data_IF_049476358910
#
_entry.id   IF_049476358910
#
_cell.length_a   1.000
_cell.length_b   1.000
_cell.length_c   1.000
_cell.angle_alpha   90.00
_cell.angle_beta   90.00
_cell.angle_gamma   90.00
#
_symmetry.space_group_name_H-M   'P 1'
#
loop_
_entity.id
_entity.type
_entity.pdbx_description
1 polymer ?
#
# COMPACT_ATOMS: atom_id res chain seq x y z
N UNK A 1 -25.60 -23.70 -17.80
CA UNK A 1 -25.23 -22.58 -16.76
C UNK A 1 -25.05 -20.93 -17.51
N UNK A 2 -25.72 -20.66 -17.03
CA UNK A 2 -25.80 -19.21 -17.54
C UNK A 2 -24.57 -18.29 -17.20
N UNK A 3 -23.90 -17.47 -18.20
CA UNK A 3 -22.67 -16.69 -18.14
C UNK A 3 -22.74 -15.71 -17.14
N UNK A 4 -23.53 -15.16 -16.53
CA UNK A 4 -23.42 -14.24 -15.97
C UNK A 4 -23.87 -15.04 -14.22
N UNK A 5 -24.17 -15.89 -14.08
CA UNK A 5 -24.04 -16.75 -12.62
C UNK A 5 -22.64 -17.18 -12.84
N UNK A 6 -22.06 -17.67 -13.69
CA UNK A 6 -20.42 -18.10 -13.84
C UNK A 6 -19.46 -16.79 -13.15
N UNK A 7 -19.92 -15.87 -14.08
CA UNK A 7 -19.23 -14.82 -13.52
C UNK A 7 -19.38 -14.03 -11.91
N UNK A 8 -20.52 -14.43 -11.58
CA UNK A 8 -20.62 -14.13 -10.59
C UNK A 8 -19.93 -15.29 -9.29
N UNK A 9 -20.00 -16.13 -9.55
CA UNK A 9 -19.00 -17.29 -9.00
C UNK A 9 -17.80 -17.05 -8.43
N UNK A 10 -17.12 -16.70 -9.89
CA UNK A 10 -15.71 -16.61 -9.77
C UNK A 10 -14.97 -15.11 -9.02
N UNK A 11 -15.93 -14.14 -9.64
CA UNK A 11 -15.65 -12.98 -8.37
C UNK A 11 -16.20 -13.42 -6.87
N UNK A 12 -17.20 -14.17 -6.45
CA UNK A 12 -17.21 -14.34 -4.87
C UNK A 12 -16.11 -15.05 -4.23
N UNK A 13 -15.57 -16.28 -4.99
CA UNK A 13 -14.18 -16.76 -5.06
C UNK A 13 -13.11 -15.97 -4.44
N UNK A 14 -12.82 -14.54 -5.59
CA UNK A 14 -12.16 -13.53 -5.27
C UNK A 14 -12.30 -12.74 -4.25
N UNK A 15 -13.84 -12.74 -3.86
CA UNK A 15 -13.99 -11.39 -2.72
C UNK A 15 -14.22 -12.47 -1.36
N UNK A 16 -14.15 -13.45 -1.29
CA UNK A 16 -13.62 -14.77 -0.02
C UNK A 16 -12.42 -14.71 -0.13
N UNK A 17 -11.56 -15.00 -0.79
CA UNK A 17 -9.61 -14.60 -0.84
C UNK A 17 -9.38 -13.77 -0.50
N UNK A 18 -9.67 -12.48 -0.76
CA UNK A 18 -9.79 -11.23 -0.78
C UNK A 18 -10.57 -10.76 1.17
N UNK A 19 -11.75 -11.17 1.47
CA UNK A 19 -11.89 -11.27 2.91
C UNK A 19 -11.18 -11.99 4.20
N UNK A 20 -10.60 -13.38 3.59
CA UNK A 20 -9.70 -13.68 4.69
C UNK A 20 -8.88 -13.06 4.64
N UNK A 21 -7.88 -12.87 3.96
CA UNK A 21 -6.84 -11.68 4.21
C UNK A 21 -6.67 -10.24 5.00
N UNK A 22 -8.29 -9.65 5.26
CA UNK A 22 -8.41 -8.53 5.88
C UNK A 22 -9.77 -9.10 6.98
N UNK A 23 -9.48 -10.18 7.74
CA UNK A 23 -10.47 -10.30 9.13
C UNK A 23 -9.62 -9.96 9.97
N UNK A 24 -10.39 -8.23 10.43
CA UNK A 24 -9.42 -8.00 11.54
C UNK A 24 -10.48 -7.04 12.05
N UNK A 25 -10.24 -6.91 13.61
CA UNK A 25 -10.97 -5.75 14.58
C UNK A 25 -11.23 -3.91 14.07
N UNK A 26 -11.65 -3.21 14.33
CA UNK A 26 -11.54 -2.21 14.38
C UNK A 26 -10.25 -1.76 14.48
N UNK A 27 -9.22 -1.36 13.49
CA UNK A 27 -8.35 -0.50 13.78
C UNK A 27 -8.41 0.37 14.80
N UNK A 28 -7.61 0.46 15.92
CA UNK A 28 -7.50 1.21 17.24
C UNK A 28 -6.75 2.39 15.92
N UNK A 29 -7.31 3.92 16.28
CA UNK A 29 -6.72 5.29 16.03
C UNK A 29 -5.05 5.26 16.40
N UNK A 30 -4.65 4.37 17.58
CA UNK A 30 -3.29 5.38 17.87
C UNK A 30 -2.36 3.79 16.70
N UNK A 31 -3.31 3.67 16.33
CA UNK A 31 -2.11 2.58 15.09
C UNK A 31 -2.16 2.67 14.00
N UNK A 32 -1.17 3.52 13.10
CA UNK A 32 -1.30 3.74 12.15
C UNK A 32 -0.41 2.95 10.87
N UNK A 33 -1.22 2.34 9.96
CA UNK A 33 -0.17 1.59 8.82
C UNK A 33 0.53 2.83 8.39
N UNK A 34 1.63 1.75 7.89
CA UNK A 34 2.97 2.42 6.67
C UNK A 34 1.80 2.53 5.28
N UNK A 35 0.89 1.54 5.12
CA UNK A 35 0.41 2.44 3.53
C UNK A 35 -0.38 3.66 3.80
N UNK A 36 -0.61 4.05 5.33
CA UNK A 36 -1.83 4.86 5.54
C UNK A 36 -1.03 6.00 5.79
N UNK A 37 0.42 6.06 6.10
CA UNK A 37 1.08 7.22 6.47
C UNK A 37 1.70 7.59 4.89
N UNK A 38 2.19 6.76 4.07
CA UNK A 38 2.95 7.02 2.90
C UNK A 38 2.13 7.45 1.31
N UNK A 39 0.98 7.60 1.60
CA UNK A 39 -0.21 7.40 0.76
C UNK A 39 -0.94 9.16 0.79
N UNK A 40 -2.05 9.09 0.16
CA UNK A 40 -2.73 10.36 0.42
C UNK A 40 -3.78 10.60 2.01
N UNK A 41 -3.06 11.14 2.98
CA UNK A 41 -3.33 11.12 3.89
C UNK A 41 -5.45 11.36 4.44
N UNK A 42 -5.72 12.72 3.82
CA UNK A 42 -7.22 12.79 3.75
C UNK A 42 -8.01 11.65 3.24
N UNK A 43 -7.40 10.66 2.58
CA UNK A 43 -8.01 9.63 1.89
C UNK A 43 -7.70 8.50 2.75
N UNK A 44 -6.40 8.35 3.53
CA UNK A 44 -6.31 7.23 4.91
C UNK A 44 -8.19 7.92 6.22
N UNK A 45 -7.94 9.01 6.06
CA UNK A 45 -8.70 9.17 7.07
C UNK A 45 -10.05 8.79 6.63
N UNK A 46 -10.62 8.65 5.50
CA UNK A 46 -11.94 9.09 5.02
C UNK A 46 -12.08 7.25 4.73
N UNK A 47 -11.40 6.83 5.08
CA UNK A 47 -10.91 5.26 4.55
C UNK A 47 -11.77 4.66 5.83
N UNK A 48 -10.88 5.19 7.04
CA UNK A 48 -11.10 4.96 8.65
C UNK A 48 -12.49 5.49 8.92
N UNK A 49 -13.28 6.76 8.27
CA UNK A 49 -14.19 7.08 9.42
C UNK A 49 -15.54 6.56 8.34
N UNK A 50 -15.49 6.05 6.85
CA UNK A 50 -16.05 6.26 5.99
C UNK A 50 -16.39 5.14 4.96
N UNK A 51 -15.88 3.82 5.12
CA UNK A 51 -15.21 2.80 4.33
C UNK A 51 -16.32 2.36 3.40
N UNK A 52 -15.70 2.93 1.90
CA UNK A 52 -16.34 1.94 1.13
C UNK A 52 -16.70 1.09 0.32
N UNK A 53 -17.47 0.49 -0.33
CA UNK A 53 -16.99 -1.33 -0.33
C UNK A 53 -16.06 -0.63 -1.81
N UNK A 54 -15.27 -2.31 -1.72
CA UNK A 54 -14.07 -1.90 -2.97
C UNK A 54 -15.29 -1.93 -4.41
N UNK A 55 -14.84 -1.25 -5.60
CA UNK A 55 -15.40 -1.91 -6.36
C UNK A 55 -15.06 -3.34 -6.55
N UNK A 56 -15.80 -4.44 -8.12
CA UNK A 56 -15.80 -5.35 -7.59
C UNK A 56 -14.39 -5.86 -8.75
N UNK A 57 -14.01 -5.14 -9.31
CA UNK A 57 -12.91 -5.23 -10.19
C UNK A 57 -11.41 -5.19 -9.85
N UNK A 58 -11.42 -4.52 -8.47
CA UNK A 58 -10.25 -4.38 -7.53
C UNK A 58 -10.15 -5.72 -6.66
N UNK A 59 -11.33 -6.27 -6.10
CA UNK A 59 -10.95 -7.81 -5.65
C UNK A 59 -10.44 -8.75 -6.71
N UNK A 60 -10.26 -8.63 -7.64
CA UNK A 60 -9.68 -9.66 -9.20
C UNK A 60 -8.33 -9.16 -9.12
N UNK A 61 -8.27 -7.51 -9.36
CA UNK A 61 -6.51 -6.89 -9.41
C UNK A 61 -5.77 -7.19 -8.15
N UNK A 62 -6.49 -7.33 -6.95
CA UNK A 62 -5.41 -7.06 -5.86
C UNK A 62 -5.31 -8.71 -5.69
N UNK A 63 -6.16 -9.74 -5.64
CA UNK A 63 -6.07 -10.89 -5.69
C UNK A 63 -5.26 -11.49 -6.32
N UNK A 64 -4.97 -10.99 -8.28
CA UNK A 64 -3.80 -11.23 -9.07
C UNK A 64 -2.27 -10.86 -8.35
N UNK A 65 -2.47 -9.93 -7.74
CA UNK A 65 -1.47 -8.83 -7.18
C UNK A 65 -0.91 -10.04 -5.88
N UNK A 66 -1.29 -11.02 -5.50
CA UNK A 66 -1.42 -11.33 -4.17
C UNK A 66 -0.93 -12.79 -4.51
N UNK A 67 -1.55 -13.26 -5.49
CA UNK A 67 -0.79 -14.61 -6.32
C UNK A 67 0.76 -14.14 -6.56
N UNK A 68 0.64 -13.32 -7.44
CA UNK A 68 2.41 -12.79 -7.65
C UNK A 68 2.97 -12.55 -6.82
N UNK A 69 2.99 -11.94 -5.71
CA UNK A 69 3.90 -12.28 -4.40
C UNK A 69 3.82 -13.61 -3.91
N UNK A 70 3.00 -14.10 -3.75
CA UNK A 70 2.90 -15.57 -3.57
C UNK A 70 4.12 -16.83 -4.46
N UNK A 71 3.65 -16.47 -5.72
CA UNK A 71 4.77 -17.50 -6.27
C UNK A 71 6.04 -16.85 -6.28
N UNK A 72 6.73 -15.21 -5.96
CA UNK A 72 8.21 -14.76 -6.01
C UNK A 72 8.13 -15.57 -4.22
N UNK A 73 7.29 -15.08 -3.38
CA UNK A 73 7.80 -15.70 -2.03
C UNK A 73 7.71 -17.19 -1.97
N UNK A 74 7.17 -17.89 -2.71
CA UNK A 74 7.81 -19.55 -2.69
C UNK A 74 8.29 -19.83 -3.54
N UNK A 75 9.08 -19.31 -4.67
CA UNK A 75 10.18 -20.18 -5.45
C UNK A 75 11.33 -18.71 -5.82
N UNK A 76 11.04 -17.73 -5.06
CA UNK A 76 12.73 -17.09 -5.17
C UNK A 76 13.79 -18.44 -4.30
N UNK A 77 14.98 -17.86 -5.18
CA UNK A 77 16.27 -19.12 -5.21
C UNK A 77 16.86 -18.24 -3.99
N UNK A 78 16.76 -17.41 -3.30
CA UNK A 78 17.37 -17.18 -1.84
C UNK A 78 16.86 -17.11 -0.55
N UNK A 79 17.58 -17.31 0.49
CA UNK A 79 17.34 -17.41 1.70
C UNK A 79 16.27 -16.15 2.44
N UNK A 80 15.22 -15.69 2.47
CA UNK A 80 14.54 -14.93 2.83
C UNK A 80 13.49 -15.00 3.84
N UNK A 81 13.13 -13.67 4.53
CA UNK A 81 11.70 -13.75 5.49
C UNK A 81 10.87 -13.08 4.37
N UNK A 82 9.55 -13.56 4.64
CA UNK A 82 8.73 -13.41 3.82
C UNK A 82 7.41 -12.98 4.74
N UNK A 83 6.55 -11.59 4.28
CA UNK A 83 5.40 -10.91 4.81
C UNK A 83 5.86 -10.19 6.51
N UNK A 84 7.36 -10.04 6.93
CA UNK A 84 8.36 -9.18 7.62
C UNK A 84 7.00 -8.27 8.71
N UNK A 85 6.13 -9.02 9.63
CA UNK A 85 5.82 -7.95 10.76
C UNK A 85 6.65 -7.11 10.97
N UNK A 86 6.71 -5.39 11.77
CA UNK A 86 7.57 -4.64 12.06
C UNK A 86 6.60 -3.32 12.31
N UNK A 87 7.05 -2.71 13.49
CA UNK A 87 6.43 -1.48 14.23
C UNK A 87 7.80 -0.66 14.69
N UNK A 88 6.98 0.80 15.27
CA UNK A 88 7.70 1.61 15.80
C UNK A 88 6.85 2.49 16.41
N UNK A 89 7.36 2.53 17.87
CA UNK A 89 6.39 3.41 18.66
C UNK A 89 7.17 5.08 18.38
N UNK A 90 6.02 5.92 18.18
CA UNK A 90 6.24 7.35 17.78
C UNK A 90 6.22 7.87 18.63
N UNK A 91 5.33 7.64 19.85
CA UNK A 91 4.78 8.67 21.07
C UNK A 91 3.00 8.57 21.25
N UNK A 92 2.69 9.29 20.24
CA UNK A 92 1.32 9.76 20.48
C UNK A 92 0.53 8.32 19.70
N UNK A 93 1.48 7.89 18.49
CA UNK A 93 0.91 6.45 18.36
C UNK A 93 1.86 5.42 17.23
N UNK A 94 1.29 4.22 17.07
CA UNK A 94 2.37 3.14 16.59
C UNK A 94 2.47 3.24 14.95
N UNK A 95 3.50 2.80 14.71
CA UNK A 95 3.49 2.72 12.84
C UNK A 95 3.81 1.17 12.74
N UNK A 96 2.75 1.12 12.31
CA UNK A 96 2.96 -0.45 12.03
C UNK A 96 3.15 -0.68 10.42
N UNK A 97 3.85 -1.64 10.08
CA UNK A 97 3.58 -2.23 8.53
C UNK A 97 4.32 -3.51 8.35
N UNK A 98 4.03 -4.09 7.19
CA UNK A 98 4.69 -5.46 6.83
C UNK A 98 5.81 -5.66 5.50
N UNK A 99 6.30 -5.60 5.57
CA UNK A 99 7.60 -5.60 4.40
C UNK A 99 7.46 -7.04 3.72
N UNK A 100 7.34 -7.11 2.63
CA UNK A 100 7.16 -8.58 1.42
C UNK A 100 8.26 -9.39 1.28
N UNK A 101 9.29 -8.73 1.51
CA UNK A 101 10.56 -9.78 1.37
C UNK A 101 11.81 -9.31 2.15
N UNK A 102 12.21 -10.08 3.39
CA UNK A 102 13.43 -9.45 4.02
C UNK A 102 15.12 -10.22 3.42
N UNK A 103 15.71 -9.78 3.51
CA UNK A 103 16.69 -10.41 2.55
C UNK A 103 18.36 -10.11 4.08
N UNK A 104 19.52 -10.94 4.03
CA UNK A 104 20.32 -10.42 5.10
C UNK A 104 20.67 -9.13 4.80
N UNK A 105 21.27 -7.88 4.17
CA UNK A 105 21.47 -7.02 4.08
C UNK A 105 20.32 -5.82 2.96
N UNK A 106 19.00 -6.47 2.43
CA UNK A 106 18.25 -5.72 1.86
C UNK A 106 16.66 -6.08 1.97
N UNK A 107 15.56 -5.18 2.02
CA UNK A 107 14.54 -5.33 1.26
C UNK A 107 13.94 -5.32 0.00
N UNK A 108 12.90 -6.59 -0.05
CA UNK A 108 12.31 -6.22 -1.84
C UNK A 108 11.13 -5.49 -1.54
N UNK A 109 10.76 -4.88 -2.32
CA UNK A 109 9.42 -4.29 -1.85
C UNK A 109 8.21 -4.53 -3.45
N UNK A 110 7.50 -5.32 -3.41
CA UNK A 110 6.77 -5.77 -4.65
C UNK A 110 5.85 -5.31 -4.89
N UNK A 111 5.54 -4.83 -6.34
CA UNK A 111 4.94 -3.97 -6.63
C UNK A 111 4.16 -4.50 -8.06
N UNK A 112 2.97 -5.10 -8.56
CA UNK A 112 2.20 -5.16 -9.52
C UNK A 112 1.36 -4.50 -10.22
N UNK A 113 2.21 -3.88 -11.22
CA UNK A 113 1.36 -2.59 -12.09
C UNK A 113 1.04 -2.98 -13.46
N UNK A 114 -0.04 -2.27 -13.94
CA UNK A 114 -0.53 -2.81 -15.42
C UNK A 114 0.39 -2.72 -16.51
N UNK A 115 1.28 -1.24 -16.37
CA UNK A 115 2.00 -1.54 -17.53
C UNK A 115 2.87 -0.61 -16.78
N UNK A 116 4.62 -0.77 -16.88
CA UNK A 116 6.00 0.23 -16.53
C UNK A 116 6.05 1.01 -17.33
N UNK A 117 6.20 2.32 -17.05
CA UNK A 117 6.35 3.29 -17.54
C UNK A 117 7.52 4.23 -16.52
N UNK A 118 8.85 3.80 -17.36
CA UNK A 118 10.30 3.96 -16.52
C UNK A 118 10.36 5.49 -15.90
N UNK A 119 10.15 5.99 -17.11
CA UNK A 119 10.32 7.94 -16.95
C UNK A 119 9.22 8.22 -15.98
N UNK A 120 8.40 7.73 -15.29
CA UNK A 120 7.39 7.83 -13.74
C UNK A 120 7.68 6.92 -12.86
N UNK A 121 8.79 5.95 -12.64
CA UNK A 121 8.97 5.56 -11.55
C UNK A 121 10.63 5.69 -11.20
N UNK A 122 10.89 5.90 -9.95
CA UNK A 122 9.89 5.38 -8.67
C UNK A 122 8.22 6.38 -8.18
N UNK A 123 7.44 5.11 -8.09
CA UNK A 123 6.76 6.48 -7.34
C UNK A 123 6.80 6.75 -5.90
N UNK A 124 6.86 8.01 -5.46
CA UNK A 124 7.46 8.46 -4.55
C UNK A 124 6.80 7.55 -3.25
N UNK A 125 5.35 7.28 -3.32
CA UNK A 125 4.36 6.63 -1.86
C UNK A 125 5.09 5.06 -1.72
N UNK A 126 5.66 4.18 -2.72
CA UNK A 126 6.28 3.14 -2.78
C UNK A 126 7.87 3.21 -2.45
N UNK A 127 8.99 4.40 -3.03
CA UNK A 127 10.24 4.96 -1.97
C UNK A 127 9.61 5.24 -0.46
N UNK A 128 8.67 6.19 0.03
CA UNK A 128 7.92 6.31 1.02
C UNK A 128 7.96 4.75 1.90
N UNK A 129 7.42 3.80 1.68
CA UNK A 129 6.98 2.73 2.09
C UNK A 129 8.11 2.46 2.54
N UNK A 130 8.94 1.85 1.49
CA UNK A 130 10.27 0.79 1.59
C UNK A 130 11.49 2.06 2.22
N UNK A 131 11.54 2.69 2.64
CA UNK A 131 12.07 3.29 3.33
C UNK A 131 11.66 3.44 4.74
N UNK A 132 10.30 3.23 4.90
CA UNK A 132 9.94 3.03 6.19
C UNK A 132 10.17 1.80 6.80
N UNK A 133 10.37 0.37 6.15
CA UNK A 133 10.98 -0.77 6.05
C UNK A 133 12.54 -0.72 6.25
N UNK A 134 12.97 -0.02 5.61
CA UNK A 134 14.52 -0.10 5.85
C UNK A 134 14.92 0.52 7.18
N UNK A 135 13.92 1.84 7.83
CA UNK A 135 14.24 2.31 8.97
C UNK A 135 14.04 1.10 10.33
N UNK A 136 12.73 0.79 10.11
CA UNK A 136 11.95 -0.10 11.08
C UNK A 136 12.30 -1.64 10.87
N UNK A 137 13.23 -2.00 10.24
CA UNK A 137 13.76 -3.50 9.92
C UNK A 137 15.56 -3.33 10.08
N UNK A 138 16.46 -2.16 10.28
CA UNK A 138 17.54 -1.97 10.43
C UNK A 138 18.34 -2.24 9.12
N UNK A 139 17.72 -2.01 7.73
CA UNK A 139 18.62 -2.33 6.35
C UNK A 139 19.13 -1.21 6.04
N UNK A 140 20.43 -1.62 5.36
CA UNK A 140 20.94 -0.29 4.32
C UNK A 140 20.34 0.48 3.20
N UNK A 141 19.59 -0.67 2.83
CA UNK A 141 19.46 -0.58 1.02
C UNK A 141 18.28 -1.20 0.98
N UNK A 142 17.46 -1.20 -0.52
CA UNK A 142 16.12 -2.02 -0.57
C UNK A 142 16.16 -1.78 -1.84
N UNK A 143 15.03 -2.67 -2.48
CA UNK A 143 14.57 -2.85 -4.08
C UNK A 143 13.33 -2.64 -4.36
N UNK A 144 12.72 -1.63 -4.93
CA UNK A 144 11.52 -1.61 -5.10
C UNK A 144 11.27 -2.75 -6.88
N UNK A 145 10.68 -3.80 -6.54
CA UNK A 145 10.51 -4.52 -7.76
C UNK A 145 9.20 -4.43 -8.85
N UNK A 146 9.18 -3.82 -9.75
CA UNK A 146 8.18 -3.49 -10.26
C UNK A 146 7.56 -4.19 -11.54
N UNK A 147 6.83 -5.31 -11.35
CA UNK A 147 6.03 -6.24 -11.86
C UNK A 147 4.86 -6.04 -12.83
N UNK A 148 5.06 -6.50 -14.37
CA UNK A 148 3.90 -6.02 -15.33
C UNK A 148 3.09 -6.69 -15.11
N UNK A 149 1.70 -6.38 -15.16
CA UNK A 149 0.82 -7.59 -15.15
C UNK A 149 0.99 -7.94 -16.81
N UNK A 150 0.59 -7.14 -17.71
CA UNK A 150 0.01 -7.75 -18.98
C UNK A 150 1.34 -7.91 -19.85
N UNK A 151 2.48 -7.50 -19.37
CA UNK A 151 4.00 -7.33 -20.34
C UNK A 151 5.18 -8.72 -19.81
N UNK A 152 4.42 -9.23 -18.45
CA UNK A 152 5.74 -9.63 -18.04
C UNK A 152 7.11 -8.89 -17.65
N UNK A 153 6.99 -7.84 -17.64
CA UNK A 153 8.56 -6.81 -17.83
C UNK A 153 8.42 -6.67 -16.36
N UNK A 154 10.03 -6.88 -15.82
CA UNK A 154 10.48 -6.74 -14.84
C UNK A 154 11.04 -5.41 -14.33
N UNK A 155 10.95 -4.31 -13.69
CA UNK A 155 12.07 -3.52 -13.36
C UNK A 155 12.22 -2.74 -12.11
N UNK A 156 13.29 -3.04 -11.62
CA UNK A 156 14.15 -2.74 -10.31
C UNK A 156 14.84 -1.41 -10.20
N UNK A 157 14.10 -0.81 -9.13
CA UNK A 157 15.09 0.51 -8.17
C UNK A 157 15.77 0.56 -7.08
N UNK A 158 16.73 0.65 -7.25
CA UNK A 158 17.57 0.29 -5.36
C UNK A 158 17.25 1.55 -4.89
N UNK A 159 17.21 1.34 -3.91
CA UNK A 159 16.69 2.63 -2.99
C UNK A 159 17.69 2.71 -1.69
N UNK A 160 18.46 3.35 -1.21
CA UNK A 160 19.29 3.56 0.17
C UNK A 160 18.27 3.88 0.86
N UNK A 161 18.88 3.84 2.43
CA UNK A 161 18.00 4.43 3.60
C UNK A 161 18.62 5.59 3.46
N UNK A 162 17.21 6.43 3.82
CA UNK A 162 17.37 8.08 3.85
C UNK A 162 17.11 8.32 5.15
N UNK A 163 17.45 9.60 5.93
CA UNK A 163 16.60 9.50 7.27
C UNK A 163 15.53 11.34 6.79
N UNK A 164 15.74 11.99 5.73
CA UNK A 164 14.88 12.56 5.17
C UNK A 164 13.60 12.04 4.93
N UNK A 165 13.64 10.77 4.10
CA UNK A 165 12.41 10.32 3.94
C UNK A 165 11.73 9.27 5.31
N UNK A 166 12.35 9.36 6.11
CA UNK A 166 11.79 8.39 7.07
C UNK A 166 11.74 9.66 8.09
N UNK A 167 11.81 10.58 8.43
CA UNK A 167 11.14 11.60 9.18
C UNK A 167 9.90 11.90 8.40
N UNK A 168 9.69 12.26 7.47
CA UNK A 168 8.68 12.46 6.65
C UNK A 168 7.50 11.56 7.11
N UNK A 169 7.90 10.13 6.69
CA UNK A 169 6.82 9.01 6.91
C UNK A 169 6.47 9.35 8.43
N UNK A 170 7.35 9.12 9.66
CA UNK A 170 6.85 9.50 11.11
C UNK A 170 5.99 10.64 11.25
N UNK A 171 6.53 11.62 10.32
CA UNK A 171 5.59 13.07 10.68
C UNK A 171 4.45 13.08 10.08
N UNK A 172 4.16 12.32 8.93
CA UNK A 172 2.95 11.94 8.35
C UNK A 172 2.17 10.84 9.19
N UNK A 173 2.32 10.09 9.52
CA UNK A 173 1.94 9.22 10.61
C UNK A 173 1.47 10.07 11.91
N UNK A 174 2.01 10.16 12.27
CA UNK A 174 1.71 11.24 13.51
C UNK A 174 0.97 12.37 13.23
N UNK A 175 0.79 13.13 11.95
CA UNK A 175 -0.75 13.88 11.43
C UNK A 175 -1.70 13.30 11.12
N UNK A 176 -1.99 11.85 10.22
CA UNK A 176 -2.74 11.31 10.42
C UNK A 176 -3.46 10.70 11.91
N UNK A 177 -2.85 10.73 12.64
CA UNK A 177 -3.00 9.67 13.98
C UNK A 177 -4.08 11.22 15.15
N UNK A 178 -3.63 12.57 14.77
CA UNK A 178 -4.02 13.73 15.28
C UNK A 178 -5.20 14.42 14.69
N UNK A 179 -5.16 14.36 13.30
CA UNK A 179 -6.55 14.02 12.68
C UNK A 179 -8.01 13.43 12.87
N UNK A 180 -7.24 11.84 13.01
CA UNK A 180 -8.61 11.06 13.51
C UNK A 180 -8.84 11.15 14.67
N UNK A 181 -8.13 11.65 15.79
CA UNK A 181 -8.19 11.62 17.25
C UNK A 181 -9.15 12.80 17.17
N UNK A 182 -8.97 14.03 16.33
CA UNK A 182 -9.97 15.61 16.44
C UNK A 182 -11.19 14.68 15.57
N UNK A 183 -11.25 13.99 14.71
CA UNK A 183 -12.52 13.76 13.66
C UNK A 183 -12.56 14.73 13.21
N UNK A 184 -11.29 15.17 12.74
CA UNK A 184 -11.56 16.24 11.27
C UNK A 184 -10.36 15.72 10.15
N UNK A 185 -11.07 15.83 9.00
CA UNK A 185 -9.87 15.04 8.05
C UNK A 185 -8.49 16.09 7.81
N UNK A 186 -7.97 15.23 7.50
CA UNK A 186 -6.31 16.00 6.60
C UNK A 186 -6.20 17.02 5.47
N UNK A 187 -5.96 17.87 5.36
CA UNK A 187 -5.81 18.86 4.43
C UNK A 187 -5.33 18.13 3.21
N UNK A 188 -6.20 18.43 1.93
CA UNK A 188 -6.35 17.79 0.62
C UNK A 188 -4.45 17.70 0.45
N UNK A 189 -4.12 16.64 -0.56
CA UNK A 189 -2.86 16.18 -1.15
C UNK A 189 -3.04 15.89 -2.66
N UNK A 190 -3.43 16.87 -3.22
CA UNK A 190 -3.44 17.18 -5.04
C UNK A 190 -2.69 16.09 -5.51
N UNK A 191 -2.86 15.31 -6.42
CA UNK A 191 -2.07 14.57 -7.12
C UNK A 191 -2.80 13.64 -8.52
N UNK A 192 -1.82 13.19 -9.47
CA UNK A 192 -2.64 12.50 -10.43
C UNK A 192 -3.58 11.66 -9.70
N UNK A 193 -3.40 10.73 -8.60
CA UNK A 193 -4.03 9.72 -8.48
C UNK A 193 -5.57 10.18 -7.71
N UNK A 194 -5.70 11.36 -7.58
CA UNK A 194 -7.17 12.41 -7.22
C UNK A 194 -8.18 11.87 -8.26
N UNK A 195 -7.45 11.84 -9.61
CA UNK A 195 -8.72 11.33 -10.90
C UNK A 195 -9.21 9.82 -10.48
N UNK A 196 -8.76 8.96 -9.85
CA UNK A 196 -9.28 7.58 -9.93
C UNK A 196 -9.23 7.34 -8.65
N UNK A 197 -9.68 8.65 -7.17
CA UNK A 197 -9.97 8.60 -5.94
C UNK A 197 -11.44 8.26 -5.55
N UNK A 198 -11.93 7.14 -5.07
CA UNK A 198 -13.20 6.77 -4.66
C UNK A 198 -14.04 7.90 -3.75
N UNK A 199 -12.78 8.76 -3.16
CA UNK A 199 -13.20 9.83 -1.83
C UNK A 199 -13.36 11.26 -2.27
N UNK A 200 -13.21 11.29 -3.80
CA UNK A 200 -12.81 12.35 -4.59
C UNK A 200 -14.16 13.87 -4.17
N UNK A 201 -15.24 13.22 -4.22
CA UNK A 201 -16.98 14.11 -4.12
C UNK A 201 -16.50 14.38 -2.61
N UNK A 202 -16.08 13.56 -1.68
CA UNK A 202 -16.29 13.89 -0.42
C UNK A 202 -14.81 14.89 0.39
N UNK A 203 -13.99 14.94 -0.45
CA UNK A 203 -12.71 15.93 -0.51
C UNK A 203 -12.97 17.09 -0.90
N UNK A 204 -13.82 17.73 -1.79
CA UNK A 204 -13.88 18.92 -1.73
C UNK A 204 -12.53 19.97 -2.68
N UNK A 205 -11.60 19.18 -2.80
CA UNK A 205 -10.48 19.44 -3.87
C UNK A 205 -11.11 19.17 -5.21
N UNK A 206 -10.85 20.38 -5.74
CA UNK A 206 -11.97 20.68 -7.23
C UNK A 206 -11.45 19.16 -7.84
N UNK A 207 -12.26 18.83 -8.64
CA UNK A 207 -11.97 17.88 -9.84
C UNK A 207 -11.48 18.46 -11.05
N UNK A 208 -11.15 19.52 -11.32
CA UNK A 208 -10.73 20.42 -12.35
C UNK A 208 -10.15 19.19 -13.91
N UNK A 209 -11.38 19.26 -14.53
CA UNK A 209 -10.96 18.18 -15.81
C UNK A 209 -12.17 17.84 -16.46
N UNK A 210 -13.05 18.84 -17.08
CA UNK A 210 -13.82 18.40 -18.17
C UNK A 210 -12.85 17.26 -18.99
#
# INVERSE_FOLDING_TARGET
MDPAYVKALVLEAFKRSYAEGEEGAPIDDGIIFVTEAVGCLRKSYFIRRNPLPLPERLYVIFEIGRGVHYIIQRFLPVEAQFEVPCEVDLGPCVLRGRADVVLNDSILELKTIAKIREEYLPYQHHVKQLQAYLWMLDKPRGYIVYIEKGGGRIHVVEVHRDAGAWAEVCNRARLLHEHLAKGEPPPPEPSPLCRICDYAKLCGGGGGGT
#
